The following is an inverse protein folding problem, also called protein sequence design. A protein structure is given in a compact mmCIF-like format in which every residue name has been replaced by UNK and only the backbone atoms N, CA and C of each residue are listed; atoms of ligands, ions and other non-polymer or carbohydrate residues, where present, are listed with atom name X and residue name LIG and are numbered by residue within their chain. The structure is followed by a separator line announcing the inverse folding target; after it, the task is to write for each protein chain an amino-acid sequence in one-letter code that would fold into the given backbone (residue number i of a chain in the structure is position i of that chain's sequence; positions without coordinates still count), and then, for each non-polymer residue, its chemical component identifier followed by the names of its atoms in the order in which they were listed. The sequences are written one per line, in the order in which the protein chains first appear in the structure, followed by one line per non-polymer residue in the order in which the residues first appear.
data_IF_595506782974
#
_entry.id   IF_595506782974
#
_cell.length_a   1.000
_cell.length_b   1.000
_cell.length_c   1.000
_cell.angle_alpha   90.00
_cell.angle_beta   90.00
_cell.angle_gamma   90.00
#
_symmetry.space_group_name_H-M   'P 1'
#
loop_
_entity.id
_entity.type
_entity.pdbx_description
1 polymer ?
#
# COMPACT_ATOMS: atom_id res chain seq x y z
N UNK A 1 -53.97 -56.54 10.81
CA UNK A 1 -52.33 -56.50 10.03
C UNK A 1 -52.37 -55.39 9.11
N UNK A 2 -51.49 -54.31 9.90
CA UNK A 2 -51.33 -53.21 9.30
C UNK A 2 -49.95 -53.48 8.43
N UNK A 3 -49.95 -52.86 6.86
CA UNK A 3 -49.11 -52.75 6.28
C UNK A 3 -48.47 -51.38 6.20
N UNK A 4 -47.65 -50.86 6.64
CA UNK A 4 -47.02 -49.31 6.82
C UNK A 4 -45.99 -49.37 5.75
N UNK A 5 -46.63 -48.98 4.58
CA UNK A 5 -45.49 -48.71 3.48
C UNK A 5 -45.33 -46.82 3.55
N UNK A 6 -44.42 -46.93 3.69
CA UNK A 6 -43.21 -45.15 3.79
C UNK A 6 -42.97 -45.23 2.29
N UNK A 7 -43.16 -44.70 1.93
CA UNK A 7 -42.97 -44.46 0.33
C UNK A 7 -42.06 -42.93 0.96
N UNK A 8 -40.79 -42.61 0.52
CA UNK A 8 -39.87 -41.54 0.61
C UNK A 8 -39.64 -41.20 -0.61
N UNK A 9 -40.13 -39.84 -1.37
CA UNK A 9 -39.16 -39.21 -2.28
C UNK A 9 -38.60 -37.70 -1.91
N UNK A 10 -36.84 -38.06 -2.34
CA UNK A 10 -36.16 -36.93 -1.69
C UNK A 10 -36.30 -35.77 -2.60
N UNK A 11 -36.14 -34.46 -2.35
CA UNK A 11 -36.11 -33.07 -2.33
C UNK A 11 -36.70 -32.08 -1.67
N UNK A 12 -36.54 -31.83 -0.21
CA UNK A 12 -36.06 -30.28 -0.48
C UNK A 12 -38.13 -29.35 0.12
N UNK A 13 -39.15 -30.36 0.22
CA UNK A 13 -40.46 -30.07 0.49
C UNK A 13 -40.90 -30.62 1.47
N UNK A 14 -41.54 -29.76 2.27
CA UNK A 14 -42.54 -30.19 3.77
C UNK A 14 -42.80 -31.51 3.97
N UNK A 15 -42.74 -32.45 4.69
CA UNK A 15 -42.99 -33.94 4.66
C UNK A 15 -44.40 -33.59 4.60
N UNK A 16 -45.68 -34.74 3.92
CA UNK A 16 -46.53 -34.44 4.14
C UNK A 16 -47.13 -36.06 4.52
N UNK A 17 -47.23 -36.14 5.71
CA UNK A 17 -47.85 -37.04 6.45
C UNK A 17 -48.96 -37.81 6.09
N UNK A 18 -49.60 -38.74 5.30
CA UNK A 18 -50.88 -39.14 4.96
C UNK A 18 -50.87 -40.92 5.90
N UNK A 19 -51.94 -41.09 6.35
CA UNK A 19 -52.34 -41.84 7.36
C UNK A 19 -53.12 -43.04 6.44
N UNK A 20 -53.15 -43.94 6.07
CA UNK A 20 -54.22 -44.91 5.33
C UNK A 20 -54.61 -45.83 6.46
N UNK A 21 -56.14 -45.55 6.58
CA UNK A 21 -56.63 -46.69 6.88
C UNK A 21 -57.95 -47.26 6.45
N UNK A 22 -58.12 -49.10 6.43
CA UNK A 22 -59.03 -49.77 5.98
C UNK A 22 -60.15 -49.82 6.43
N UNK A 23 -61.14 -49.56 6.15
CA UNK A 23 -62.59 -49.51 7.13
C UNK A 23 -63.48 -50.88 5.90
N UNK A 24 -64.38 -51.29 6.81
CA UNK A 24 -64.80 -53.05 6.18
C UNK A 24 -65.56 -52.83 4.91
N UNK A 25 -65.20 -52.10 4.04
CA UNK A 25 -66.43 -51.64 2.87
C UNK A 25 -65.60 -51.55 1.58
N UNK A 26 -64.02 -51.54 2.10
CA UNK A 26 -63.38 -50.85 0.21
C UNK A 26 -63.33 -49.63 0.08
N UNK A 27 -63.98 -48.92 1.13
CA UNK A 27 -63.71 -47.52 0.96
C UNK A 27 -62.63 -46.66 1.52
N UNK A 28 -62.07 -45.95 0.58
CA UNK A 28 -60.36 -45.34 1.10
C UNK A 28 -61.06 -43.89 1.46
N UNK A 29 -60.72 -43.16 2.39
CA UNK A 29 -61.08 -41.84 2.83
C UNK A 29 -59.70 -41.56 3.33
N UNK A 30 -59.54 -40.35 2.86
CA UNK A 30 -58.43 -39.15 2.99
C UNK A 30 -59.10 -38.08 3.87
N UNK A 31 -58.12 -37.39 4.89
CA UNK A 31 -58.24 -36.32 5.44
C UNK A 31 -57.18 -35.23 5.38
N UNK A 32 -57.18 -34.22 5.31
CA UNK A 32 -56.06 -33.28 5.47
C UNK A 32 -56.90 -32.53 6.60
N UNK A 33 -56.29 -32.09 7.47
CA UNK A 33 -56.21 -31.47 8.56
C UNK A 33 -55.95 -30.06 8.98
N UNK A 34 -56.70 -29.13 8.42
CA UNK A 34 -56.37 -27.58 9.53
C UNK A 34 -55.71 -26.69 8.71
N UNK A 35 -57.35 -25.52 8.03
CA UNK A 35 -56.53 -24.15 7.89
C UNK A 35 -56.41 -23.19 8.69
N UNK A 36 -54.69 -23.03 8.57
CA UNK A 36 -54.05 -22.62 9.61
C UNK A 36 -54.24 -20.69 8.63
N UNK A 37 -54.74 -19.54 8.93
CA UNK A 37 -54.53 -18.32 8.50
C UNK A 37 -52.84 -17.73 7.64
N UNK A 38 -53.12 -17.93 6.88
CA UNK A 38 -51.80 -17.32 5.51
C UNK A 38 -51.02 -15.88 6.49
N UNK A 39 -49.75 -16.00 7.09
CA UNK A 39 -49.19 -14.94 7.62
C UNK A 39 -49.07 -13.90 6.42
N UNK A 40 -49.08 -12.57 6.58
CA UNK A 40 -48.96 -11.00 5.70
C UNK A 40 -47.46 -11.43 5.17
N UNK A 41 -46.97 -11.25 3.85
CA UNK A 41 -46.23 -11.18 3.14
C UNK A 41 -44.89 -10.44 3.94
N UNK A 42 -44.18 -10.55 5.02
CA UNK A 42 -43.36 -9.50 6.01
C UNK A 42 -42.35 -9.27 4.70
N UNK A 43 -42.44 -7.76 4.84
CA UNK A 43 -41.19 -6.27 3.37
C UNK A 43 -40.13 -7.48 2.91
N UNK A 44 -40.03 -7.59 1.77
CA UNK A 44 -38.88 -7.86 0.82
C UNK A 44 -37.67 -7.29 1.46
N UNK A 45 -36.65 -7.71 2.15
CA UNK A 45 -35.15 -6.54 2.41
C UNK A 45 -35.08 -6.20 1.41
N UNK A 46 -34.72 -4.61 1.20
CA UNK A 46 -34.56 -4.23 0.47
C UNK A 46 -33.05 -4.58 0.44
N UNK A 47 -32.41 -4.46 -1.07
CA UNK A 47 -30.96 -4.93 -1.37
C UNK A 47 -30.07 -4.59 -0.36
N UNK A 48 -29.59 -5.19 0.54
CA UNK A 48 -28.12 -4.67 1.06
C UNK A 48 -27.45 -4.44 0.19
N UNK A 49 -27.24 -2.83 0.21
CA UNK A 49 -26.28 -2.23 -0.63
C UNK A 49 -24.37 -2.96 0.39
N UNK A 50 -24.44 -4.73 -0.44
CA UNK A 50 -23.11 -4.86 -0.09
C UNK A 50 -22.07 -3.77 -0.02
N UNK A 51 -21.26 -3.82 1.11
CA UNK A 51 -20.18 -2.41 1.14
C UNK A 51 -19.40 -2.31 -0.42
N UNK A 52 -19.61 -1.75 -1.02
CA UNK A 52 -18.85 -1.40 -2.57
C UNK A 52 -17.04 -1.24 -1.78
N UNK A 53 -16.80 -2.54 -2.50
CA UNK A 53 -15.24 -2.93 -2.00
C UNK A 53 -14.79 -1.45 -2.26
N UNK A 54 -14.21 -0.82 -0.93
CA UNK A 54 -13.36 0.68 -1.42
C UNK A 54 -11.84 0.53 -1.88
N UNK A 55 -12.50 0.50 -3.30
CA UNK A 55 -10.98 0.57 -4.63
C UNK A 55 -10.45 1.66 -3.65
N UNK A 56 -9.13 1.17 -3.07
CA UNK A 56 -8.28 2.10 -3.42
C UNK A 56 -7.96 2.84 -4.07
N UNK A 57 -8.56 3.70 -4.47
CA UNK A 57 -8.55 4.72 -5.78
C UNK A 57 -6.77 4.97 -5.47
N UNK A 58 -6.13 4.76 -6.93
CA UNK A 58 -4.31 4.96 -6.65
C UNK A 58 -4.77 6.03 -7.36
N UNK A 59 -4.36 6.77 -6.34
CA UNK A 59 -4.29 8.46 -7.02
C UNK A 59 -2.76 8.66 -6.97
N UNK A 60 -2.45 9.30 -8.31
CA UNK A 60 -1.28 9.91 -8.84
C UNK A 60 -0.69 10.71 -7.59
N UNK A 61 0.56 10.55 -6.67
CA UNK A 61 1.55 11.73 -6.15
C UNK A 61 1.80 12.69 -6.95
N UNK A 62 2.33 13.87 -6.55
CA UNK A 62 2.97 15.01 -6.83
C UNK A 62 4.31 14.87 -6.34
N UNK A 63 5.22 15.43 -7.36
CA UNK A 63 6.77 14.78 -7.02
C UNK A 63 7.20 16.42 -6.49
N UNK A 64 6.81 17.15 -5.97
CA UNK A 64 6.86 18.13 -5.27
C UNK A 64 6.39 18.50 -3.85
N UNK A 65 5.39 17.57 -3.76
CA UNK A 65 5.41 17.57 -1.53
C UNK A 65 5.92 16.60 -1.28
N UNK A 66 7.50 16.95 -0.78
CA UNK A 66 8.38 15.80 -0.02
C UNK A 66 8.49 16.50 1.06
N UNK A 67 8.89 15.94 2.01
CA UNK A 67 10.27 16.07 3.04
C UNK A 67 11.11 15.49 3.44
N UNK A 68 12.24 15.79 3.76
CA UNK A 68 13.67 15.23 4.18
C UNK A 68 13.73 15.17 5.26
N UNK A 69 14.26 14.24 6.43
CA UNK A 69 14.57 13.91 7.52
C UNK A 69 16.00 13.20 7.97
N UNK A 70 16.84 13.86 8.84
CA UNK A 70 17.80 12.80 9.05
C UNK A 70 18.16 12.63 10.45
N UNK A 71 17.98 10.96 10.77
CA UNK A 71 18.11 11.40 12.19
C UNK A 71 16.79 11.36 13.03
N UNK A 72 15.89 11.91 12.30
CA UNK A 72 14.46 12.09 12.68
C UNK A 72 14.45 14.12 13.03
N UNK A 73 15.12 14.73 13.03
CA UNK A 73 15.43 15.73 12.34
C UNK A 73 14.93 16.16 11.07
N UNK A 74 14.08 17.24 11.53
CA UNK A 74 13.69 17.56 9.73
C UNK A 74 13.92 18.45 8.99
N UNK A 75 14.68 18.32 8.01
CA UNK A 75 15.53 19.22 6.99
C UNK A 75 14.08 19.90 5.86
N UNK A 76 13.80 20.77 6.09
CA UNK A 76 12.53 21.19 5.26
C UNK A 76 12.92 21.86 4.02
N UNK A 77 14.63 22.07 3.80
CA UNK A 77 15.39 22.66 3.03
C UNK A 77 15.60 22.10 1.51
N UNK A 78 15.59 20.99 1.61
CA UNK A 78 15.59 20.57 -0.08
C UNK A 78 15.05 20.36 -1.40
N UNK A 79 15.17 21.27 -2.70
CA UNK A 79 14.69 21.53 -4.11
C UNK A 79 14.72 20.60 -4.60
N UNK A 80 15.31 19.56 -4.58
CA UNK A 80 16.12 17.95 -5.25
C UNK A 80 16.46 17.10 -4.45
N UNK A 81 15.33 15.88 -4.32
CA UNK A 81 15.92 14.82 -3.80
C UNK A 81 16.32 13.52 -5.17
N UNK A 82 16.92 12.80 -5.48
CA UNK A 82 17.31 12.19 -6.42
C UNK A 82 18.22 10.87 -6.10
N UNK A 83 18.49 9.75 -7.13
CA UNK A 83 19.12 8.85 -7.10
C UNK A 83 18.26 7.53 -6.19
N UNK A 84 17.21 7.40 -6.14
CA UNK A 84 16.15 6.10 -5.42
C UNK A 84 16.36 5.30 -6.31
N UNK A 85 17.12 4.70 -6.90
CA UNK A 85 17.73 3.62 -7.71
C UNK A 85 17.98 2.25 -6.78
N UNK A 86 17.72 0.86 -7.63
CA UNK A 86 17.86 -0.25 -7.01
C UNK A 86 18.58 -0.88 -8.77
N UNK A 87 19.55 -1.48 -9.15
CA UNK A 87 20.01 -1.94 -10.11
C UNK A 87 20.17 -3.15 -9.88
N UNK A 88 19.73 -4.76 -10.75
CA UNK A 88 20.25 -5.56 -10.81
C UNK A 88 21.09 -6.42 -11.66
N UNK A 89 22.38 -6.71 -11.99
CA UNK A 89 23.68 -6.75 -12.58
C UNK A 89 22.67 -7.93 -13.03
N UNK A 90 22.48 -8.19 -14.33
CA UNK A 90 22.18 -10.08 -15.37
C UNK A 90 23.45 -10.78 -15.66
N UNK A 91 23.28 -11.68 -16.15
CA UNK A 91 24.41 -12.42 -17.02
C UNK A 91 23.26 -12.99 -17.94
N UNK A 92 24.08 -13.59 -19.61
CA UNK A 92 23.54 -14.34 -20.18
C UNK A 92 23.73 -15.61 -20.52
N UNK A 93 23.07 -16.47 -19.76
CA UNK A 93 23.30 -18.05 -19.91
C UNK A 93 22.69 -18.24 -21.29
N UNK A 94 23.14 -19.19 -22.26
CA UNK A 94 23.01 -19.96 -23.17
C UNK A 94 23.00 -21.46 -23.28
N UNK A 95 21.72 -22.28 -23.37
CA UNK A 95 21.58 -23.61 -22.67
C UNK A 95 21.81 -24.56 -24.33
N UNK A 96 22.35 -25.62 -24.22
CA UNK A 96 22.77 -26.19 -25.27
C UNK A 96 21.48 -27.02 -25.64
N UNK A 97 21.36 -26.92 -27.19
CA UNK A 97 20.37 -27.44 -27.84
C UNK A 97 18.64 -26.72 -27.78
N UNK A 98 19.23 -25.46 -27.30
CA UNK A 98 17.90 -24.15 -27.39
C UNK A 98 18.34 -23.17 -27.91
N UNK A 99 18.26 -23.24 -29.18
CA UNK A 99 18.50 -22.16 -30.19
C UNK A 99 17.49 -20.20 -30.28
N UNK A 100 16.44 -20.83 -29.56
CA UNK A 100 15.18 -19.61 -29.60
C UNK A 100 15.45 -18.74 -28.57
N UNK A 101 16.42 -18.56 -27.62
CA UNK A 101 16.00 -18.37 -26.76
C UNK A 101 17.71 -18.52 -25.76
N UNK A 102 17.71 -16.78 -25.15
CA UNK A 102 18.53 -16.98 -24.45
C UNK A 102 18.08 -16.80 -22.57
N UNK A 103 18.92 -17.22 -21.56
CA UNK A 103 18.47 -17.19 -20.63
C UNK A 103 19.27 -15.98 -19.80
N UNK A 104 18.98 -14.95 -19.04
CA UNK A 104 19.15 -13.99 -17.86
C UNK A 104 19.11 -13.78 -16.91
N UNK A 105 20.09 -14.52 -16.36
CA UNK A 105 20.11 -14.84 -14.81
C UNK A 105 20.78 -13.45 -13.61
N UNK A 106 19.89 -13.48 -12.70
CA UNK A 106 19.63 -12.07 -12.08
C UNK A 106 21.51 -12.48 -11.26
N UNK A 107 22.57 -11.59 -11.07
CA UNK A 107 23.86 -11.68 -10.06
C UNK A 107 24.04 -11.13 -8.98
N UNK A 108 24.47 -9.70 -9.17
CA UNK A 108 24.15 -8.99 -8.03
C UNK A 108 23.40 -7.10 -8.37
N UNK A 109 22.64 -6.58 -6.84
CA UNK A 109 22.10 -5.73 -6.56
C UNK A 109 22.87 -5.14 -6.52
N UNK A 110 22.95 -3.81 -7.16
CA UNK A 110 23.20 -2.33 -6.11
C UNK A 110 22.72 -1.15 -6.20
N UNK A 111 22.68 -0.31 -4.98
CA UNK A 111 21.26 0.73 -5.12
C UNK A 111 22.85 1.75 -5.29
N UNK A 112 21.71 2.75 -5.81
CA UNK A 112 22.51 4.31 -5.99
C UNK A 112 22.76 4.71 -4.83
N UNK A 113 23.67 5.71 -5.10
CA UNK A 113 23.78 7.01 -4.08
C UNK A 113 22.19 8.08 -3.67
N UNK A 114 22.02 8.62 -2.87
CA UNK A 114 20.71 9.32 -2.89
C UNK A 114 22.05 10.78 -3.36
N UNK A 115 21.04 11.83 -4.05
CA UNK A 115 21.50 12.84 -4.09
C UNK A 115 20.71 13.83 -3.68
N UNK A 116 20.83 14.84 -2.46
CA UNK A 116 20.20 15.89 -1.97
C UNK A 116 20.39 17.07 -2.57
N UNK A 117 19.90 18.41 -3.09
CA UNK A 117 20.27 19.22 -2.97
C UNK A 117 19.58 20.94 -2.66
N UNK A 118 19.81 21.55 -1.94
CA UNK A 118 19.47 22.63 -1.09
C UNK A 118 19.51 24.10 -1.51
N UNK A 119 18.81 25.00 -1.20
CA UNK A 119 19.25 26.51 -0.73
C UNK A 119 20.52 26.32 0.26
N UNK A 120 21.27 27.01 0.05
CA UNK A 120 22.59 27.66 1.07
C UNK A 120 21.71 28.53 2.51
N UNK A 121 22.27 27.84 2.99
CA UNK A 121 21.46 27.99 5.09
C UNK A 121 22.37 28.53 5.65
N UNK A 122 21.93 29.08 6.72
CA UNK A 122 23.22 29.94 7.89
C UNK A 122 23.13 28.72 8.66
N UNK A 123 23.85 27.60 8.51
CA UNK A 123 24.85 26.21 8.92
C UNK A 123 25.44 25.34 8.07
N UNK A 124 26.25 24.71 9.15
CA UNK A 124 27.18 24.20 8.13
C UNK A 124 26.76 22.45 8.53
N UNK A 125 25.83 21.86 8.65
CA UNK A 125 25.45 20.86 9.63
C UNK A 125 25.37 19.53 8.79
N UNK A 126 25.26 19.82 7.20
CA UNK A 126 25.89 18.83 6.17
C UNK A 126 27.24 18.76 5.98
N UNK A 127 27.70 19.66 5.80
CA UNK A 127 29.26 20.00 5.59
C UNK A 127 29.98 19.40 6.81
N UNK A 128 29.42 19.41 8.57
CA UNK A 128 30.08 18.98 8.99
C UNK A 128 29.96 17.35 9.25
N UNK A 129 28.76 17.11 8.57
CA UNK A 129 28.56 15.31 9.04
C UNK A 129 29.41 14.59 7.87
N UNK A 130 29.57 15.62 6.59
CA UNK A 130 31.26 15.03 5.84
C UNK A 130 32.34 15.12 6.30
N UNK A 131 32.61 16.19 7.22
CA UNK A 131 33.77 16.39 7.28
C UNK A 131 34.25 15.21 8.51
N UNK A 132 33.13 15.13 9.30
CA UNK A 132 32.92 13.97 9.90
C UNK A 132 33.86 12.56 9.50
N UNK A 133 32.93 12.00 8.34
CA UNK A 133 33.60 10.93 7.32
C UNK A 133 35.25 11.47 6.94
N UNK A 134 35.65 12.01 6.65
CA UNK A 134 37.32 12.64 6.06
C UNK A 134 38.23 12.23 7.43
N UNK A 135 37.40 13.01 8.59
CA UNK A 135 37.93 12.53 9.96
C UNK A 135 38.40 11.31 10.43
N UNK A 136 37.81 10.53 9.73
CA UNK A 136 37.85 8.81 10.10
C UNK A 136 36.66 8.60 11.16
N UNK A 137 35.51 9.22 11.21
CA UNK A 137 34.21 9.11 12.14
C UNK A 137 33.16 8.53 11.05
N UNK A 138 33.27 7.02 11.46
CA UNK A 138 32.06 6.37 10.52
C UNK A 138 30.35 6.97 10.76
N UNK A 139 29.96 7.92 10.67
CA UNK A 139 28.63 8.85 11.14
C UNK A 139 27.92 8.48 10.24
N UNK A 140 27.06 7.38 10.74
CA UNK A 140 26.19 6.87 9.85
C UNK A 140 24.42 7.24 10.34
N UNK A 141 24.12 7.77 9.68
CA UNK A 141 22.39 7.87 9.90
C UNK A 141 21.37 7.49 8.93
N UNK A 142 20.31 7.65 9.43
CA UNK A 142 18.98 6.98 8.53
C UNK A 142 18.61 8.28 8.15
N UNK A 143 18.33 8.33 7.01
CA UNK A 143 17.43 9.25 5.98
C UNK A 143 15.97 9.01 5.59
N UNK A 144 15.14 9.55 5.67
CA UNK A 144 14.00 9.20 5.39
C UNK A 144 13.44 10.27 4.45
N UNK A 145 12.36 9.94 3.45
CA UNK A 145 12.08 11.11 2.40
C UNK A 145 10.75 10.46 2.43
N UNK A 146 10.00 11.53 2.93
CA UNK A 146 8.33 11.25 3.35
C UNK A 146 7.37 11.84 2.15
N UNK A 147 6.90 11.90 1.56
CA UNK A 147 5.76 12.27 0.08
C UNK A 147 4.13 12.10 0.76
N UNK A 148 3.96 13.43 0.47
CA UNK A 148 2.53 14.13 0.79
C UNK A 148 1.46 14.03 -0.12
N UNK A 149 0.54 13.67 0.31
CA UNK A 149 -0.67 13.91 -0.83
C UNK A 149 -1.24 15.41 -1.05
N UNK A 150 -2.08 15.66 -1.64
CA UNK A 150 -3.18 16.88 -1.56
C UNK A 150 -3.63 17.46 -0.48
N UNK A 151 -3.20 18.76 0.60
CA UNK A 151 -3.91 18.57 1.38
C UNK A 151 -5.63 18.45 1.30
N UNK A 152 -6.10 17.74 1.94
CA UNK A 152 -7.53 17.55 1.99
C UNK A 152 -8.37 18.17 3.06
N UNK A 153 -9.55 18.89 3.01
CA UNK A 153 -9.64 19.44 3.97
C UNK A 153 -10.22 18.21 5.22
N UNK A 154 -9.45 18.35 6.43
CA UNK A 154 -10.12 16.98 6.97
C UNK A 154 -10.84 17.36 8.36
N UNK A 155 -11.75 17.49 8.64
CA UNK A 155 -12.99 18.10 9.25
C UNK A 155 -12.43 17.55 11.09
N UNK A 156 -12.24 18.42 11.49
CA UNK A 156 -11.70 18.44 12.77
C UNK A 156 -12.19 18.24 13.83
N UNK A 157 -12.41 17.46 15.25
CA UNK A 157 -13.13 16.63 16.02
C UNK A 157 -14.12 17.99 16.62
N UNK A 158 -13.32 19.18 16.89
CA UNK A 158 -13.90 20.77 16.64
C UNK A 158 -14.72 21.68 16.06
N UNK A 159 -14.81 20.97 14.95
CA UNK A 159 -15.84 21.08 13.85
C UNK A 159 -15.15 22.48 12.82
N UNK A 160 -14.01 22.94 13.13
CA UNK A 160 -13.17 23.55 12.29
C UNK A 160 -12.45 22.59 10.63
N UNK A 161 -12.29 22.99 10.10
CA UNK A 161 -11.81 22.56 8.54
C UNK A 161 -10.03 22.92 8.74
N UNK A 162 -9.13 21.45 8.87
CA UNK A 162 -7.84 21.91 8.98
C UNK A 162 -7.53 21.34 7.63
N UNK A 163 -6.95 21.86 6.97
CA UNK A 163 -5.67 20.94 5.80
C UNK A 163 -4.55 20.03 6.02
N UNK A 164 -5.18 18.86 6.48
CA UNK A 164 -3.76 17.98 6.86
C UNK A 164 -3.39 17.36 5.47
N UNK A 165 -1.86 17.46 5.40
CA UNK A 165 -1.18 17.21 4.51
C UNK A 165 -1.20 15.05 4.77
N UNK A 166 -1.60 14.05 3.91
CA UNK A 166 -1.53 12.70 4.65
C UNK A 166 -0.58 12.30 3.75
N UNK A 167 0.41 12.14 4.74
CA UNK A 167 1.32 11.33 4.64
C UNK A 167 1.22 10.19 3.80
N UNK A 168 1.50 10.17 2.16
CA UNK A 168 1.36 8.32 1.98
C UNK A 168 1.84 7.61 1.05
N UNK A 169 3.56 7.89 1.37
CA UNK A 169 4.60 7.01 0.72
C UNK A 169 5.75 7.38 2.05
N UNK A 170 7.01 6.80 2.45
CA UNK A 170 7.95 6.84 2.99
C UNK A 170 9.10 5.82 2.38
N UNK A 171 10.38 6.62 2.03
CA UNK A 171 11.43 6.06 1.84
C UNK A 171 12.44 6.14 2.60
N UNK A 172 12.55 5.59 3.78
CA UNK A 172 13.80 4.61 4.66
C UNK A 172 15.54 4.40 3.96
N UNK A 173 15.98 5.43 3.89
CA UNK A 173 17.40 4.91 3.68
C UNK A 173 18.06 4.75 5.09
N UNK A 174 18.67 3.40 5.05
CA UNK A 174 19.38 3.04 6.31
C UNK A 174 20.88 3.23 5.96
N UNK A 175 21.17 3.67 7.49
CA UNK A 175 22.79 3.66 7.48
C UNK A 175 23.22 4.53 6.32
N UNK A 176 23.06 5.52 6.00
CA UNK A 176 23.46 6.60 4.93
C UNK A 176 24.74 7.43 5.64
N UNK A 177 25.48 7.05 5.09
CA UNK A 177 26.71 8.53 5.02
C UNK A 177 27.37 9.08 3.48
N UNK A 178 27.81 10.42 3.86
CA UNK A 178 27.88 11.22 2.92
C UNK A 178 29.51 10.72 2.07
N UNK A 179 29.29 10.49 0.87
CA UNK A 179 30.23 10.33 -0.12
C UNK A 179 31.07 11.81 -0.79
N UNK A 180 30.35 12.42 -1.30
CA UNK A 180 30.36 13.79 -1.81
C UNK A 180 29.82 15.03 -1.03
N UNK A 181 30.10 16.12 -0.95
CA UNK A 181 29.94 17.54 -0.82
C UNK A 181 30.17 18.41 -1.93
N UNK A 182 29.06 19.10 -2.41
CA UNK A 182 29.31 20.35 -3.61
C UNK A 182 28.73 21.55 -2.77
N UNK A 183 29.48 22.50 -2.74
CA UNK A 183 29.48 24.00 -2.09
C UNK A 183 28.58 24.31 -3.24
N UNK A 184 28.55 25.92 -2.86
CA UNK A 184 27.46 26.42 -4.14
C UNK A 184 28.89 27.32 -4.75
N UNK A 185 28.53 27.87 -6.24
CA UNK A 185 29.25 28.47 -6.84
C UNK A 185 28.90 29.94 -6.80
N UNK A 186 29.55 30.88 -6.75
CA UNK A 186 29.31 32.03 -6.46
C UNK A 186 30.14 32.80 -7.95
N UNK A 187 29.21 33.70 -8.14
CA UNK A 187 29.47 34.90 -9.45
C UNK A 187 29.40 36.23 -9.08
N UNK A 188 30.07 37.43 -9.42
CA UNK A 188 29.67 38.91 -8.70
C UNK A 188 28.47 39.76 -9.77
N UNK A 189 28.10 38.83 -10.97
CA UNK A 189 27.69 39.19 -12.40
C UNK A 189 26.04 38.33 -11.81
N UNK A 190 25.43 37.77 -11.20
CA UNK A 190 24.36 36.91 -11.22
C UNK A 190 23.76 37.01 -9.96
N UNK A 191 22.39 36.75 -10.49
CA UNK A 191 20.99 36.65 -9.04
C UNK A 191 20.72 35.15 -8.45
N UNK A 192 21.51 34.36 -9.48
CA UNK A 192 21.17 32.95 -8.69
C UNK A 192 21.04 32.20 -7.54
N UNK A 193 20.31 31.22 -6.51
CA UNK A 193 20.22 30.91 -5.23
C UNK A 193 21.19 30.21 -5.33
N UNK A 194 22.15 30.39 -4.30
CA UNK A 194 23.94 29.39 -3.98
C UNK A 194 22.89 28.18 -3.88
N UNK A 195 23.28 27.21 -4.23
CA UNK A 195 22.75 25.99 -4.22
C UNK A 195 24.12 24.80 -3.27
N UNK A 196 23.79 23.99 -2.74
CA UNK A 196 24.56 22.97 -2.12
C UNK A 196 23.67 21.56 -2.79
N UNK A 197 24.87 20.60 -2.72
CA UNK A 197 24.76 19.42 -3.23
C UNK A 197 25.40 18.60 -2.31
N UNK A 198 24.37 17.28 -1.64
CA UNK A 198 24.99 16.42 -0.77
C UNK A 198 24.75 14.82 -1.60
N UNK A 199 25.52 14.02 -1.61
CA UNK A 199 25.07 12.69 -1.76
C UNK A 199 25.77 11.97 -0.69
N UNK A 200 24.78 10.62 -0.74
CA UNK A 200 24.96 9.85 0.50
C UNK A 200 24.72 8.21 -0.18
N UNK A 201 25.74 7.79 0.29
CA UNK A 201 26.07 6.17 0.31
C UNK A 201 25.34 5.85 1.20
N UNK A 202 24.50 4.40 0.73
CA UNK A 202 23.30 4.03 1.74
C UNK A 202 23.50 2.47 1.60
N UNK A 203 23.11 1.47 2.73
CA UNK A 203 22.66 0.55 2.60
C UNK A 203 21.60 -0.62 2.19
N UNK A 204 20.46 0.59 1.63
CA UNK A 204 19.08 -0.15 0.78
C UNK A 204 18.36 0.92 1.59
N UNK A 205 16.93 0.80 0.95
CA UNK A 205 15.69 0.99 1.42
C UNK A 205 14.76 0.39 1.72
N UNK A 206 13.72 0.99 2.47
CA UNK A 206 12.73 0.69 2.92
C UNK A 206 11.56 1.56 2.11
N UNK A 207 10.88 0.75 1.78
CA UNK A 207 9.48 1.42 1.29
C UNK A 207 7.86 1.14 1.93
N UNK A 208 7.53 2.26 2.64
CA UNK A 208 6.69 1.91 3.20
C UNK A 208 5.21 2.98 2.61
N UNK A 209 3.98 2.43 2.03
CA UNK A 209 2.58 3.39 1.90
C UNK A 209 1.63 3.57 2.80
N UNK A 210 1.21 4.15 3.12
CA UNK A 210 0.26 4.85 4.12
C UNK A 210 -1.54 4.59 3.74
#
# INVERSE_FOLDING_TARGET
MDFKATASFNRGRPRVTATLRLGPLGQVTFTAGGNDPIPTPTARPTHRQDGNPQRSSLSILSNHRYQVSIDGLEYAAFSEVSGLQVETETMDFIEGGVNDRVLRLPVRSRVGNLILKRGLVAGNELLEWHLNIVQGYLDVRNVTVTVYDHPQASRTAAGGQALEAQVRMRFELLQAYPVKWSGPTFSGNGDAVSVETLELAHSGFLQTSR
#
